data_IF_506306042656
#
_entry.id   IF_506306042656
#
_cell.length_a   1.000
_cell.length_b   1.000
_cell.length_c   1.000
_cell.angle_alpha   90.00
_cell.angle_beta   90.00
_cell.angle_gamma   90.00
#
_symmetry.space_group_name_H-M   'P 1'
#
loop_
_entity.id
_entity.type
_entity.pdbx_description
1 polymer ?
#
# COMPACT_ATOMS: atom_id res chain seq x y z
N UNK A 1 3.63 24.18 -8.02
CA UNK A 1 4.31 23.05 -9.14
C UNK A 1 5.46 21.96 -8.50
N UNK A 2 4.95 21.72 -7.25
CA UNK A 2 6.36 20.70 -6.84
C UNK A 2 6.33 19.55 -7.37
N UNK A 3 7.70 19.36 -7.62
CA UNK A 3 8.06 18.05 -7.97
C UNK A 3 7.76 16.40 -8.70
N UNK A 4 8.27 16.38 -9.86
CA UNK A 4 9.51 16.05 -10.10
C UNK A 4 9.23 14.39 -10.10
N UNK A 5 9.20 13.62 -11.30
CA UNK A 5 9.45 12.40 -11.73
C UNK A 5 9.23 11.30 -11.03
N UNK A 6 8.03 10.94 -11.02
CA UNK A 6 8.36 9.77 -10.49
C UNK A 6 8.85 8.67 -11.78
N UNK A 7 10.14 8.25 -12.08
CA UNK A 7 10.65 7.99 -12.93
C UNK A 7 10.25 6.17 -13.09
N UNK A 8 9.78 5.96 -14.27
CA UNK A 8 9.61 4.63 -14.92
C UNK A 8 10.68 3.47 -14.32
N UNK A 9 10.04 3.21 -12.81
CA UNK A 9 10.92 2.02 -12.18
C UNK A 9 10.38 0.98 -12.62
N UNK A 10 10.39 0.09 -13.11
CA UNK A 10 10.66 -1.61 -13.17
C UNK A 10 9.03 -1.88 -12.35
N UNK A 11 7.54 -1.88 -13.55
CA UNK A 11 6.68 -2.27 -12.82
C UNK A 11 6.00 -3.30 -11.83
N UNK A 12 7.17 -4.03 -11.68
CA UNK A 12 7.14 -5.54 -10.73
C UNK A 12 7.16 -5.12 -9.31
N UNK A 13 6.51 -5.64 -8.15
CA UNK A 13 6.99 -4.97 -6.72
C UNK A 13 7.87 -5.77 -6.08
N UNK A 14 9.17 -4.84 -5.58
CA UNK A 14 10.34 -6.15 -5.12
C UNK A 14 10.51 -6.79 -3.64
N UNK A 15 10.95 -7.20 -3.31
CA UNK A 15 11.08 -7.96 -1.79
C UNK A 15 10.66 -6.78 -0.66
N UNK A 16 11.60 -6.14 -1.05
CA UNK A 16 11.41 -5.11 -0.08
C UNK A 16 10.22 -4.33 -0.05
N UNK A 17 9.71 -3.91 -0.80
CA UNK A 17 8.04 -3.96 -1.06
C UNK A 17 7.27 -4.76 -0.42
N UNK A 18 7.02 -6.10 -0.65
CA UNK A 18 6.37 -7.04 0.53
C UNK A 18 6.68 -6.72 1.65
N UNK A 19 8.02 -6.84 2.07
CA UNK A 19 8.14 -6.80 3.73
C UNK A 19 7.55 -5.75 4.62
N UNK A 20 7.75 -4.63 3.33
CA UNK A 20 6.86 -3.19 3.88
C UNK A 20 5.38 -3.52 4.22
N UNK A 21 5.02 -3.94 2.91
CA UNK A 21 3.53 -4.31 3.18
C UNK A 21 3.02 -5.32 4.25
N UNK A 22 3.98 -6.22 4.31
CA UNK A 22 4.16 -7.08 5.44
C UNK A 22 4.03 -6.40 7.27
N UNK A 23 4.97 -5.30 7.17
CA UNK A 23 4.71 -4.43 7.99
C UNK A 23 3.90 -3.69 8.48
N UNK A 24 2.94 -3.38 7.45
CA UNK A 24 1.72 -2.13 7.23
C UNK A 24 0.74 -3.32 7.96
N UNK A 25 0.79 -4.91 7.56
CA UNK A 25 -0.43 -5.46 7.74
C UNK A 25 -0.13 -6.27 9.11
N UNK A 26 0.71 -6.13 9.30
CA UNK A 26 1.38 -6.76 10.78
C UNK A 26 0.87 -5.73 11.62
N UNK A 27 1.27 -4.24 11.59
CA UNK A 27 0.30 -3.28 12.31
C UNK A 27 -0.88 -3.26 12.15
N UNK A 28 -1.64 -3.30 11.39
CA UNK A 28 -3.15 -3.83 11.23
C UNK A 28 -3.96 -4.47 12.28
N UNK A 29 -3.05 -5.24 12.14
CA UNK A 29 -3.19 -6.97 12.72
C UNK A 29 -3.49 -6.25 14.53
N UNK A 30 -2.58 -5.39 15.11
CA UNK A 30 -2.55 -5.38 16.17
C UNK A 30 -3.85 -4.69 16.76
N UNK A 31 -4.69 -3.92 16.04
CA UNK A 31 -5.91 -3.49 15.62
C UNK A 31 -6.84 -4.06 15.36
N UNK A 32 -6.65 -4.99 14.99
CA UNK A 32 -7.69 -6.21 14.55
C UNK A 32 -8.32 -6.02 13.33
N UNK A 33 -7.61 -5.08 12.44
CA UNK A 33 -8.09 -4.28 11.43
C UNK A 33 -7.10 -4.73 9.92
N UNK A 34 -6.58 -5.71 9.96
CA UNK A 34 -6.09 -6.78 8.86
C UNK A 34 -6.55 -6.40 7.50
N UNK A 35 -7.70 -7.52 7.60
CA UNK A 35 -8.62 -7.33 6.57
C UNK A 35 -8.92 -6.13 5.80
N UNK A 36 -9.67 -5.47 6.73
CA UNK A 36 -10.19 -4.51 6.23
C UNK A 36 -9.30 -3.48 5.64
N UNK A 37 -7.88 -3.58 5.92
CA UNK A 37 -6.34 -2.36 5.31
C UNK A 37 -6.21 -3.57 4.01
N UNK A 38 -6.15 -4.97 4.10
CA UNK A 38 -5.81 -5.85 2.62
C UNK A 38 -7.35 -5.21 1.59
N UNK A 39 -8.23 -5.45 2.67
CA UNK A 39 -9.79 -5.39 1.46
C UNK A 39 -9.42 -3.60 0.62
N UNK A 40 -9.31 -2.67 1.06
CA UNK A 40 -9.30 -1.22 0.47
C UNK A 40 -7.81 -1.59 -0.04
N UNK A 41 -6.64 -1.58 0.32
CA UNK A 41 -5.57 -1.54 -0.31
C UNK A 41 -5.41 -2.35 -1.84
N UNK A 42 -6.29 -3.38 -2.02
CA UNK A 42 -6.47 -4.33 -3.40
C UNK A 42 -7.63 -3.52 -4.36
N UNK A 43 -8.57 -2.90 -3.35
CA UNK A 43 -9.43 -2.04 -4.40
C UNK A 43 -8.58 -1.02 -4.98
N UNK A 44 -8.08 -0.24 -3.95
CA UNK A 44 -6.93 0.82 -4.41
C UNK A 44 -6.59 0.67 -5.51
N UNK A 45 -5.67 -0.64 -5.21
CA UNK A 45 -4.91 -1.14 -6.71
C UNK A 45 -5.95 -1.28 -8.18
N UNK A 46 -6.94 -1.53 -7.80
CA UNK A 46 -7.60 -2.21 -8.92
C UNK A 46 -8.18 -0.93 -9.54
N UNK A 47 -8.70 0.68 -8.84
CA UNK A 47 -8.86 1.49 -9.07
C UNK A 47 -7.76 2.77 -9.37
N UNK A 48 -6.66 2.43 -9.31
CA UNK A 48 -4.94 3.17 -9.44
C UNK A 48 -4.19 2.12 -9.90
N UNK A 49 -3.93 1.44 -10.70
CA UNK A 49 -2.99 0.96 -11.27
C UNK A 49 -1.47 1.47 -11.91
N UNK A 50 -1.49 2.86 -11.62
CA UNK A 50 -0.45 3.87 -11.33
C UNK A 50 0.30 3.65 -10.13
N UNK A 51 -0.34 3.02 -8.96
CA UNK A 51 -0.08 3.01 -7.82
C UNK A 51 0.94 1.68 -7.18
N UNK A 52 1.63 1.97 -6.54
CA UNK A 52 2.69 0.51 -6.27
C UNK A 52 1.97 0.01 -5.21
N UNK A 53 1.80 -1.21 -4.88
CA UNK A 53 1.88 -1.80 -3.63
C UNK A 53 1.97 -1.44 -2.56
N UNK A 54 2.85 -0.62 -2.21
CA UNK A 54 2.68 -0.24 -1.08
C UNK A 54 2.54 1.21 -0.45
N UNK A 55 2.54 1.83 -1.53
CA UNK A 55 1.36 3.01 -1.30
C UNK A 55 0.06 2.84 -1.52
N UNK A 56 -0.86 1.50 -1.77
CA UNK A 56 -2.04 1.32 -1.88
C UNK A 56 -2.39 0.31 0.03
N UNK A 57 -1.20 -0.26 0.36
CA UNK A 57 -1.12 -0.83 1.75
C UNK A 57 -1.25 0.10 2.86
N UNK A 58 -0.51 1.28 2.67
CA UNK A 58 -0.28 2.43 3.32
C UNK A 58 -1.58 3.11 3.34
N UNK A 59 -2.35 3.10 2.12
CA UNK A 59 -3.66 3.70 1.75
C UNK A 59 -4.07 3.33 2.23
N UNK A 60 -4.59 1.98 2.45
CA UNK A 60 -5.87 1.14 3.47
C UNK A 60 -5.47 1.04 5.16
N UNK A 61 -3.86 1.44 5.54
CA UNK A 61 -3.73 1.65 6.48
C UNK A 61 -4.01 2.78 7.43
N UNK A 62 -3.88 4.34 6.55
CA UNK A 62 -4.03 5.24 6.90
C UNK A 62 -5.56 5.63 6.94
N UNK A 63 -6.90 4.67 5.98
CA UNK A 63 -8.05 4.69 6.17
C UNK A 63 -8.70 4.29 7.13
N UNK A 64 -8.41 3.54 7.98
CA UNK A 64 -9.10 2.30 9.13
C UNK A 64 -8.15 2.72 9.78
N UNK A 65 -6.69 2.52 10.35
CA UNK A 65 -5.95 3.08 11.48
C UNK A 65 -5.65 4.32 11.18
N UNK A 66 -6.23 5.23 12.04
CA UNK A 66 -5.54 6.92 12.29
C UNK A 66 -4.76 7.24 12.89
#
# INVERSE_FOLDING_TARGET
MEDSKKSERENSPTQTDYDHVNLILYSAEEYGLKWEVEHTAQKHLKENPDKTIVEAYQYGYEEWVK
#
